data_IF_215142477776
#
_entry.id   IF_215142477776
#
_cell.length_a   1.000
_cell.length_b   1.000
_cell.length_c   1.000
_cell.angle_alpha   90.00
_cell.angle_beta   90.00
_cell.angle_gamma   90.00
#
_symmetry.space_group_name_H-M   'P 1'
#
loop_
_entity.id
_entity.type
_entity.pdbx_description
1 polymer ?
#
# COMPACT_ATOMS: atom_id res chain seq x y z
N UNK A 1 -37.46 -80.65 4.74
CA UNK A 1 -36.71 -79.31 5.00
C UNK A 1 -36.05 -78.72 4.53
N UNK A 2 -36.80 -77.30 4.35
CA UNK A 2 -36.31 -76.23 3.94
C UNK A 2 -36.37 -74.75 4.39
N UNK A 3 -37.19 -73.82 5.65
CA UNK A 3 -37.23 -73.90 5.85
C UNK A 3 -36.00 -73.15 6.88
N UNK A 4 -35.19 -73.74 7.77
CA UNK A 4 -34.14 -73.48 7.89
C UNK A 4 -32.73 -72.68 6.97
N UNK A 5 -32.66 -73.45 5.74
CA UNK A 5 -31.87 -73.24 4.64
C UNK A 5 -32.40 -71.95 4.43
N UNK A 6 -33.56 -71.68 4.15
CA UNK A 6 -34.08 -69.89 3.52
C UNK A 6 -33.85 -69.00 4.07
N UNK A 7 -34.33 -69.71 5.80
CA UNK A 7 -33.73 -68.67 6.69
C UNK A 7 -32.55 -68.31 7.07
N UNK A 8 -31.47 -69.05 6.86
CA UNK A 8 -29.70 -68.91 6.94
C UNK A 8 -29.38 -67.99 5.45
N UNK A 9 -30.28 -67.97 4.57
CA UNK A 9 -29.90 -67.49 3.19
C UNK A 9 -30.23 -66.05 3.42
N UNK A 10 -31.72 -66.15 4.16
CA UNK A 10 -31.98 -64.80 4.17
C UNK A 10 -31.15 -63.17 4.93
N UNK A 11 -30.53 -64.07 5.79
CA UNK A 11 -29.67 -63.59 7.24
C UNK A 11 -27.86 -63.44 6.39
N UNK A 12 -27.76 -64.33 5.61
CA UNK A 12 -26.44 -63.68 4.83
C UNK A 12 -26.44 -62.64 4.13
N UNK A 13 -28.39 -62.67 3.38
CA UNK A 13 -27.97 -61.09 2.40
C UNK A 13 -27.98 -60.26 3.34
N UNK A 14 -28.64 -60.29 4.58
CA UNK A 14 -29.06 -59.01 5.34
C UNK A 14 -27.39 -58.37 5.56
N UNK A 15 -26.69 -59.23 5.99
CA UNK A 15 -25.62 -59.26 6.55
C UNK A 15 -24.22 -58.78 5.52
N UNK A 16 -24.62 -59.01 4.28
CA UNK A 16 -23.65 -58.97 3.10
C UNK A 16 -24.11 -57.46 2.50
N UNK A 17 -25.79 -57.27 2.32
CA UNK A 17 -26.24 -55.46 2.42
C UNK A 17 -25.69 -54.91 3.24
N UNK A 18 -25.77 -55.26 4.18
CA UNK A 18 -25.00 -54.14 5.58
C UNK A 18 -23.84 -53.99 5.42
N UNK A 19 -22.78 -54.68 5.08
CA UNK A 19 -21.33 -54.98 4.80
C UNK A 19 -21.69 -54.01 3.53
N UNK A 20 -22.33 -54.09 2.66
CA UNK A 20 -21.69 -53.68 0.93
C UNK A 20 -22.12 -52.08 1.65
N UNK A 21 -23.22 -51.64 2.32
CA UNK A 21 -23.59 -50.16 2.57
C UNK A 21 -22.60 -49.76 3.44
N UNK A 22 -22.07 -50.34 4.35
CA UNK A 22 -21.01 -49.98 5.44
C UNK A 22 -20.27 -49.68 4.79
N UNK A 23 -19.49 -50.05 3.32
CA UNK A 23 -17.98 -50.02 2.99
C UNK A 23 -18.86 -48.57 1.99
N UNK A 24 -19.46 -48.76 1.29
CA UNK A 24 -19.67 -47.71 0.31
C UNK A 24 -19.65 -46.24 1.08
N UNK A 25 -20.51 -46.38 2.90
CA UNK A 25 -20.34 -45.07 3.48
C UNK A 25 -18.87 -45.03 3.61
N UNK A 26 -17.80 -45.67 4.23
CA UNK A 26 -16.79 -45.52 4.36
C UNK A 26 -15.84 -44.86 3.41
N UNK A 27 -16.07 -45.11 1.89
CA UNK A 27 -15.49 -44.41 1.16
C UNK A 27 -16.19 -43.03 0.46
N UNK A 28 -17.65 -43.47 0.95
CA UNK A 28 -17.51 -41.39 1.00
C UNK A 28 -17.32 -40.64 1.75
N UNK A 29 -17.43 -40.68 2.91
CA UNK A 29 -16.63 -40.24 4.19
C UNK A 29 -14.68 -39.98 3.88
N UNK A 30 -14.15 -40.96 3.45
CA UNK A 30 -13.07 -41.17 3.09
C UNK A 30 -13.06 -39.89 1.88
N UNK A 31 -13.94 -40.20 0.65
CA UNK A 31 -13.68 -39.08 -0.62
C UNK A 31 -13.74 -37.57 -0.03
N UNK A 32 -15.33 -37.39 1.07
CA UNK A 32 -15.28 -36.29 1.49
C UNK A 32 -14.51 -35.29 2.31
N UNK A 33 -13.66 -36.55 3.65
CA UNK A 33 -12.12 -36.16 4.14
C UNK A 33 -11.41 -35.43 2.76
N UNK A 34 -10.78 -36.47 1.80
CA UNK A 34 -9.88 -35.89 1.22
C UNK A 34 -10.29 -34.59 -0.06
N UNK A 35 -11.64 -34.39 -0.51
CA UNK A 35 -12.02 -33.12 -0.95
C UNK A 35 -11.84 -31.89 -0.05
N UNK A 36 -12.48 -32.30 1.33
CA UNK A 36 -12.08 -31.07 2.85
C UNK A 36 -10.60 -30.54 3.08
N UNK A 37 -9.86 -32.13 2.72
CA UNK A 37 -8.37 -31.46 2.79
C UNK A 37 -7.62 -30.99 1.21
N UNK A 38 -8.31 -31.25 0.39
CA UNK A 38 -7.77 -30.60 -0.82
C UNK A 38 -7.85 -29.44 -0.73
N UNK A 39 -9.30 -28.56 -0.51
CA UNK A 39 -9.69 -27.52 -0.43
C UNK A 39 -9.18 -26.53 0.83
N UNK A 40 -8.87 -27.22 1.64
CA UNK A 40 -7.97 -26.47 2.72
C UNK A 40 -6.59 -26.47 2.40
N UNK A 41 -5.89 -26.97 1.54
CA UNK A 41 -4.92 -26.73 1.14
C UNK A 41 -4.51 -25.69 -0.07
N UNK A 42 -5.27 -25.54 -1.35
CA UNK A 42 -5.94 -24.77 -1.53
C UNK A 42 -5.55 -22.94 -1.35
N UNK A 43 -6.82 -23.22 -0.24
CA UNK A 43 -6.94 -22.24 0.61
C UNK A 43 -5.55 -21.49 1.28
N UNK A 44 -5.05 -22.11 1.78
CA UNK A 44 -3.78 -22.07 1.83
C UNK A 44 -2.24 -21.58 1.39
N UNK A 45 -2.58 -22.36 0.00
CA UNK A 45 -1.58 -21.94 -0.71
C UNK A 45 -2.16 -20.83 -1.61
N UNK A 46 -3.14 -20.34 -2.05
CA UNK A 46 -3.90 -19.00 -2.40
C UNK A 46 -2.95 -18.31 -1.08
N UNK A 47 -3.37 -18.33 -0.14
CA UNK A 47 -3.72 -17.31 1.00
C UNK A 47 -1.57 -17.31 1.16
N UNK A 48 -0.84 -18.11 0.62
CA UNK A 48 0.58 -17.85 0.77
C UNK A 48 1.42 -17.50 -0.82
N UNK A 49 0.49 -17.31 -1.77
CA UNK A 49 0.30 -17.08 -2.89
C UNK A 49 0.39 -15.22 -3.10
N UNK A 50 -0.63 -15.06 -2.03
CA UNK A 50 -0.99 -13.43 -1.66
C UNK A 50 -0.35 -12.91 -0.63
N UNK A 51 0.64 -13.37 0.28
CA UNK A 51 1.58 -12.85 1.42
C UNK A 51 2.78 -12.51 0.31
N UNK A 52 3.12 -13.87 -1.24
CA UNK A 52 4.57 -13.42 -1.67
C UNK A 52 4.00 -12.10 -2.15
N UNK A 53 2.62 -11.94 -3.15
CA UNK A 53 2.69 -10.58 -3.78
C UNK A 53 3.05 -9.73 -2.65
N UNK A 54 1.76 -9.31 -1.54
CA UNK A 54 2.61 -8.55 -1.34
C UNK A 54 4.03 -8.08 -0.59
N UNK A 55 4.87 -9.46 -0.81
CA UNK A 55 5.79 -8.78 -0.53
C UNK A 55 6.99 -8.12 -1.26
N UNK A 56 6.79 -8.87 -2.75
CA UNK A 56 7.17 -8.48 -3.54
C UNK A 56 6.52 -6.54 -4.66
N UNK A 57 5.59 -6.52 -4.11
CA UNK A 57 4.68 -5.39 -4.33
C UNK A 57 5.65 -4.17 -3.27
N UNK A 58 5.70 -4.44 -1.87
CA UNK A 58 6.48 -3.47 -0.82
C UNK A 58 8.31 -3.55 -1.40
N UNK A 59 8.44 -4.88 -1.75
CA UNK A 59 10.14 -4.48 -2.50
C UNK A 59 10.09 -3.33 -3.73
N UNK A 60 9.24 -3.95 -4.70
CA UNK A 60 9.70 -3.10 -5.71
C UNK A 60 8.91 -1.71 -5.22
N UNK A 61 8.29 -1.24 -4.50
CA UNK A 61 8.01 -0.01 -3.67
C UNK A 61 8.96 0.89 -3.29
N UNK A 62 9.84 0.16 -2.18
CA UNK A 62 10.93 0.44 -1.86
C UNK A 62 12.23 0.52 -3.33
N UNK A 63 12.32 -0.44 -3.52
CA UNK A 63 13.57 -0.57 -4.77
C UNK A 63 13.06 1.30 -5.52
N UNK A 64 11.51 1.49 -6.34
CA UNK A 64 11.10 2.37 -6.71
C UNK A 64 11.70 3.76 -5.51
N UNK A 65 11.03 3.94 -4.28
CA UNK A 65 11.55 4.96 -3.47
C UNK A 65 13.00 5.06 -3.36
N UNK A 66 13.73 4.48 -3.34
CA UNK A 66 15.33 4.37 -3.30
C UNK A 66 15.76 4.84 -4.50
N UNK A 67 15.52 4.42 -6.05
CA UNK A 67 15.70 5.28 -7.21
C UNK A 67 15.41 6.64 -7.21
N UNK A 68 14.14 6.78 -6.46
CA UNK A 68 14.05 7.86 -6.83
C UNK A 68 14.39 9.32 -6.80
N UNK A 69 15.36 10.42 -6.90
CA UNK A 69 15.93 11.22 -6.93
C UNK A 69 15.08 12.49 -6.20
N UNK A 70 15.34 13.24 -5.82
CA UNK A 70 14.95 14.61 -4.84
C UNK A 70 13.35 15.11 -6.19
N UNK A 71 14.12 15.25 -7.50
CA UNK A 71 13.36 15.65 -8.44
C UNK A 71 11.81 15.64 -8.69
N UNK A 72 12.17 13.73 -8.66
CA UNK A 72 11.35 12.87 -9.12
C UNK A 72 10.20 12.76 -7.55
N UNK A 73 10.73 12.84 -6.78
CA UNK A 73 9.95 12.88 -5.53
C UNK A 73 9.03 14.49 -5.20
N UNK A 74 9.72 15.65 -5.23
CA UNK A 74 8.98 17.03 -5.61
C UNK A 74 8.47 16.48 -6.88
N UNK A 75 8.51 16.17 -7.76
CA UNK A 75 7.10 16.18 -8.98
C UNK A 75 6.08 15.77 -8.74
N UNK A 76 6.57 13.91 -7.99
CA UNK A 76 5.00 13.35 -7.81
C UNK A 76 4.42 14.13 -6.46
N UNK A 77 4.69 14.25 -5.17
CA UNK A 77 4.66 14.77 -4.48
C UNK A 77 3.71 16.22 -4.49
N UNK A 78 4.06 17.19 -5.55
CA UNK A 78 3.20 18.33 -6.32
C UNK A 78 1.89 17.68 -6.96
N UNK A 79 2.23 16.72 -7.80
CA UNK A 79 1.27 15.92 -8.55
C UNK A 79 0.01 15.42 -7.90
N UNK A 80 0.29 15.00 -6.61
CA UNK A 80 -0.20 14.35 -5.66
C UNK A 80 -1.17 15.39 -4.68
N UNK A 81 -0.90 17.06 -4.89
CA UNK A 81 -1.48 17.97 -3.90
C UNK A 81 -3.16 18.05 -4.25
N UNK A 82 -3.60 18.78 -3.29
CA UNK A 82 -5.04 18.83 -3.63
C UNK A 82 -5.30 20.14 -4.16
N UNK A 83 -6.09 20.83 -5.42
CA UNK A 83 -6.20 21.81 -6.23
C UNK A 83 -6.37 22.92 -5.49
N UNK A 84 -6.80 23.06 -3.98
CA UNK A 84 -6.74 24.43 -2.77
C UNK A 84 -5.06 24.52 -2.59
N UNK A 85 -4.61 23.77 -2.98
CA UNK A 85 -3.13 23.85 -2.03
C UNK A 85 -1.98 23.72 -3.14
N UNK A 86 -2.50 23.78 -4.32
CA UNK A 86 -1.85 24.01 -5.48
C UNK A 86 -0.93 25.47 -5.90
N UNK A 87 -1.97 26.26 -5.31
CA UNK A 87 -1.56 27.82 -5.53
C UNK A 87 -0.93 28.73 -3.72
N UNK A 88 -0.62 27.84 -2.75
CA UNK A 88 -0.52 28.41 -1.95
C UNK A 88 1.45 28.51 -1.97
N UNK A 89 2.08 29.09 -0.63
CA UNK A 89 3.03 29.06 -0.68
C UNK A 89 3.41 27.75 0.81
N UNK A 90 4.42 27.15 0.68
CA UNK A 90 4.60 25.95 0.93
C UNK A 90 6.08 26.39 1.79
N UNK A 91 5.66 25.63 3.19
CA UNK A 91 6.97 26.13 4.26
C UNK A 91 7.90 24.77 3.76
N UNK A 92 9.18 25.65 4.12
CA UNK A 92 10.63 24.60 3.70
C UNK A 92 10.61 23.16 4.36
N UNK A 93 10.19 23.19 5.63
CA UNK A 93 9.54 21.88 6.72
C UNK A 93 8.32 21.23 6.33
N UNK A 94 7.50 21.91 5.43
CA UNK A 94 6.26 21.41 5.56
C UNK A 94 6.93 20.34 3.95
N UNK A 95 7.29 20.57 2.73
CA UNK A 95 7.85 20.08 2.08
C UNK A 95 9.13 18.51 2.31
N UNK A 96 9.73 19.05 3.29
CA UNK A 96 10.99 18.10 3.40
C UNK A 96 10.15 17.05 3.61
N UNK A 97 8.89 17.33 4.79
CA UNK A 97 8.22 16.21 5.77
C UNK A 97 7.29 15.31 4.68
N UNK A 98 7.28 15.46 3.71
CA UNK A 98 6.72 15.06 2.37
C UNK A 98 7.58 14.09 1.65
N UNK A 99 8.61 14.74 1.46
CA UNK A 99 10.14 13.89 0.96
C UNK A 99 10.78 13.33 1.79
N UNK A 100 10.53 12.50 2.77
CA UNK A 100 10.89 11.81 3.40
C UNK A 100 11.87 10.55 2.57
N UNK A 101 13.08 10.51 2.59
CA UNK A 101 13.78 9.44 2.50
C UNK A 101 15.04 9.09 2.02
N UNK A 102 15.75 10.38 2.02
CA UNK A 102 17.59 10.77 0.96
C UNK A 102 18.24 11.64 2.27
N UNK A 103 19.10 10.99 3.16
CA UNK A 103 20.12 11.18 3.74
C UNK A 103 20.23 11.93 5.09
N UNK A 104 21.28 11.80 5.61
CA UNK A 104 21.04 12.38 7.32
C UNK A 104 21.49 13.76 6.97
N UNK A 105 20.42 14.32 7.11
CA UNK A 105 20.56 15.57 7.37
C UNK A 105 18.91 16.71 7.57
N UNK A 106 18.74 15.84 8.74
CA UNK A 106 17.62 16.15 9.69
C UNK A 106 17.62 18.25 10.18
N UNK A 107 18.28 18.81 9.15
CA UNK A 107 18.39 20.32 9.38
C UNK A 107 17.55 21.15 9.00
N UNK A 108 17.07 21.83 9.69
CA UNK A 108 15.87 22.79 8.39
C UNK A 108 17.02 24.12 7.28
N UNK A 109 18.12 23.21 6.92
CA UNK A 109 18.77 24.09 5.65
C UNK A 109 19.35 23.00 4.72
N UNK A 110 18.43 21.78 4.57
CA UNK A 110 19.10 20.84 3.30
C UNK A 110 19.19 21.67 1.99
N UNK A 111 20.43 21.80 2.07
CA UNK A 111 20.83 22.38 0.48
C UNK A 111 20.64 21.96 -0.75
N UNK A 112 20.65 20.32 -0.97
CA UNK A 112 19.99 19.32 -1.88
C UNK A 112 18.54 19.37 -1.71
N UNK A 113 17.79 20.19 -1.42
CA UNK A 113 16.32 20.08 -1.29
C UNK A 113 15.81 21.18 -2.03
N UNK A 114 16.86 22.96 -1.12
CA UNK A 114 17.02 23.96 -1.99
C UNK A 114 17.37 23.96 -3.15
N UNK A 115 18.29 23.70 -3.51
CA UNK A 115 18.94 23.19 -5.47
C UNK A 115 17.78 22.39 -5.78
N UNK A 116 17.01 21.29 -5.86
CA UNK A 116 16.33 20.64 -6.30
C UNK A 116 14.96 21.51 -6.54
N UNK A 117 14.01 22.10 -5.09
CA UNK A 117 13.65 22.92 -5.71
C UNK A 117 13.38 24.34 -6.70
N UNK A 118 14.52 24.96 -6.39
CA UNK A 118 15.15 25.94 -7.52
C UNK A 118 15.30 25.35 -8.90
N UNK A 119 15.90 24.24 -9.09
CA UNK A 119 15.76 23.21 -9.97
C UNK A 119 14.46 23.37 -11.10
N UNK A 120 13.40 22.80 -10.51
CA UNK A 120 11.96 22.63 -10.47
C UNK A 120 11.49 23.70 -10.85
N UNK A 121 12.15 25.45 -10.73
CA UNK A 121 11.39 26.50 -11.07
C UNK A 121 10.69 27.22 -9.89
N UNK A 122 10.73 26.36 -8.45
CA UNK A 122 10.25 27.03 -7.35
C UNK A 122 10.79 27.95 -7.07
N UNK A 123 10.44 29.10 -6.45
CA UNK A 123 10.59 30.31 -5.95
C UNK A 123 10.36 30.88 -4.66
N UNK A 124 11.83 31.05 -3.81
CA UNK A 124 11.54 31.50 -2.50
C UNK A 124 11.46 32.90 -1.77
N UNK A 125 10.47 33.37 -1.51
CA UNK A 125 10.13 34.71 -0.94
C UNK A 125 9.91 34.68 0.39
N UNK A 126 10.38 35.94 1.41
CA UNK A 126 10.43 36.16 2.88
C UNK A 126 9.08 36.45 3.04
N UNK A 127 8.55 36.13 3.73
CA UNK A 127 7.23 36.80 4.22
C UNK A 127 7.74 37.56 5.68
N UNK A 128 6.94 38.70 6.03
CA UNK A 128 6.83 39.09 7.69
C UNK A 128 5.97 38.95 8.16
N UNK A 129 5.43 38.12 9.49
CA UNK A 129 4.80 38.19 9.83
C UNK A 129 4.02 39.76 10.51
N UNK A 130 3.03 39.80 11.50
CA UNK A 130 2.89 41.14 11.86
C UNK A 130 3.77 41.57 13.24
N UNK A 131 4.18 40.41 13.38
CA UNK A 131 5.25 40.59 14.88
C UNK A 131 7.12 40.94 14.33
N UNK A 132 6.58 41.04 12.91
CA UNK A 132 7.97 41.29 11.90
C UNK A 132 8.86 40.30 11.80
N UNK A 133 8.70 38.91 12.61
CA UNK A 133 9.22 37.49 12.26
C UNK A 133 8.96 37.37 10.77
N UNK A 134 10.48 37.15 10.27
CA UNK A 134 10.17 36.94 8.47
C UNK A 134 10.79 35.34 8.47
N UNK A 135 9.50 34.81 7.90
CA UNK A 135 9.61 33.42 7.20
C UNK A 135 9.66 32.49 6.06
N UNK A 136 10.45 31.99 5.82
CA UNK A 136 10.49 31.68 4.39
C UNK A 136 9.89 30.67 3.44
N UNK A 137 8.98 30.78 2.70
CA UNK A 137 8.02 30.27 1.71
C UNK A 137 8.65 29.66 0.63
N UNK A 138 8.13 29.06 -0.08
CA UNK A 138 8.65 28.35 -1.68
C UNK A 138 7.25 28.29 -1.95
N UNK A 139 7.27 28.96 -3.17
CA UNK A 139 6.20 29.20 -4.15
C UNK A 139 6.50 28.12 -5.52
N UNK A 140 5.09 27.31 -5.91
CA UNK A 140 5.42 27.00 -7.14
C UNK A 140 5.40 27.68 -8.47
N UNK A 141 6.10 26.91 -9.39
CA UNK A 141 6.52 28.11 -10.76
C UNK A 141 5.30 28.73 -11.50
N UNK A 142 4.06 27.79 -11.18
CA UNK A 142 2.54 28.42 -11.27
C UNK A 142 2.45 29.91 -11.08
N UNK A 143 2.75 29.97 -9.75
CA UNK A 143 2.38 31.23 -8.66
C UNK A 143 3.71 32.09 -8.87
N UNK A 144 3.23 33.58 -9.50
CA UNK A 144 4.23 34.59 -8.81
C UNK A 144 3.73 35.14 -7.56
N UNK A 145 4.61 35.19 -6.65
CA UNK A 145 4.22 35.82 -5.81
C UNK A 145 4.35 37.34 -5.77
N UNK A 146 2.90 37.99 -5.67
CA UNK A 146 3.05 39.49 -5.79
C UNK A 146 4.53 40.18 -5.05
N UNK A 147 5.67 40.59 -5.47
CA UNK A 147 6.38 41.36 -5.35
C UNK A 147 5.91 42.35 -3.95
N UNK A 148 6.33 42.13 -2.59
CA UNK A 148 6.06 43.01 -1.96
C UNK A 148 6.05 44.79 -2.38
N UNK A 149 5.08 45.00 -2.54
CA UNK A 149 4.69 46.73 -2.81
C UNK A 149 5.96 47.43 -1.74
N UNK A 150 6.79 47.84 -2.40
CA UNK A 150 7.98 48.97 -1.27
C UNK A 150 6.68 50.08 -0.90
N UNK A 151 6.35 49.81 0.67
CA UNK A 151 6.10 51.33 0.89
C UNK A 151 6.68 52.41 0.18
N UNK A 152 5.29 52.96 -0.62
CA UNK A 152 5.95 54.26 -1.28
C UNK A 152 5.90 55.30 0.21
N UNK A 153 7.60 55.61 -0.41
CA UNK A 153 7.43 57.06 0.14
C UNK A 153 6.52 57.99 -0.01
N UNK A 154 5.81 58.06 1.36
CA UNK A 154 5.06 59.06 0.97
C UNK A 154 5.48 60.69 1.29
N UNK A 155 5.65 61.49 0.36
CA UNK A 155 5.96 62.58 0.10
C UNK A 155 5.17 63.80 0.92
#
# INVERSE_FOLDING_TARGET
MSYIREWIESINREVADASLKAQAQREADEQAQREREARTRRAQDERRASVRLRIEQHRLELTRRRADTLDQQLARWWAAQPPDRRNRGHGFEEIRCALQGLSPGAHAANPALSAALRAAGWRRTRLRDTNGEAWAVWWPPSVTPDAPRSPGKAH
#
